data_IF_667395411271
#
_entry.id   IF_667395411271
#
_cell.length_a   1.000
_cell.length_b   1.000
_cell.length_c   1.000
_cell.angle_alpha   90.00
_cell.angle_beta   90.00
_cell.angle_gamma   90.00
#
_symmetry.space_group_name_H-M   'P 1'
#
loop_
_entity.id
_entity.type
_entity.pdbx_description
1 polymer ?
#
# COMPACT_ATOMS: atom_id res chain seq x y z
N UNK A 1 3.71 10.42 3.95
CA UNK A 1 3.86 9.29 4.73
C UNK A 1 2.20 9.11 5.71
N UNK A 2 1.44 7.99 5.40
CA UNK A 2 -0.03 7.75 5.23
C UNK A 2 -0.09 6.72 6.52
N UNK A 3 -1.26 6.57 6.69
CA UNK A 3 -1.57 5.81 8.47
C UNK A 3 -1.66 4.25 7.58
N UNK A 4 -1.38 3.29 8.61
CA UNK A 4 -0.84 1.97 8.43
C UNK A 4 -2.28 1.15 9.09
N UNK A 5 -2.72 0.47 8.76
CA UNK A 5 -3.54 -0.03 9.42
C UNK A 5 -3.27 -1.66 9.31
N UNK A 6 -3.52 -2.43 10.01
CA UNK A 6 -4.19 -3.97 10.11
C UNK A 6 -5.21 -4.01 9.84
N UNK A 7 -5.12 -5.25 8.58
CA UNK A 7 -6.60 -5.12 7.97
C UNK A 7 -6.49 -6.94 8.09
N UNK A 8 -7.66 -7.27 7.25
CA UNK A 8 -7.93 -8.66 6.94
C UNK A 8 -8.19 -8.46 5.30
N UNK A 9 -7.23 -9.46 4.71
CA UNK A 9 -7.66 -9.49 3.14
C UNK A 9 -8.99 -10.32 3.08
N UNK A 10 -9.95 -10.01 2.73
CA UNK A 10 -11.39 -10.66 2.43
C UNK A 10 -11.59 -11.71 1.53
N UNK A 11 -10.48 -11.77 0.74
CA UNK A 11 -10.26 -12.83 -0.60
C UNK A 11 -10.13 -14.16 0.18
N UNK A 12 -9.24 -13.83 1.36
CA UNK A 12 -8.26 -15.59 1.62
C UNK A 12 -8.47 -15.62 3.64
N UNK A 13 -8.80 -13.99 4.21
CA UNK A 13 -8.27 -14.60 5.77
C UNK A 13 -7.30 -13.85 6.25
N UNK A 14 -6.50 -13.62 4.99
CA UNK A 14 -5.13 -13.33 6.06
C UNK A 14 -4.84 -11.88 6.64
N UNK A 15 -4.08 -11.75 7.43
CA UNK A 15 -3.67 -10.36 8.29
C UNK A 15 -2.91 -9.85 7.32
N UNK A 16 -2.96 -8.33 6.63
CA UNK A 16 -1.83 -7.82 6.21
C UNK A 16 -1.86 -6.40 6.57
N UNK A 17 -1.22 -5.74 6.27
CA UNK A 17 -0.66 -4.05 6.51
C UNK A 17 -1.41 -3.56 5.64
N UNK A 18 -2.45 -2.58 5.15
CA UNK A 18 -2.77 -1.57 4.44
C UNK A 18 -2.31 -0.34 4.81
N UNK A 19 -1.62 0.32 3.90
CA UNK A 19 -0.84 2.09 3.77
C UNK A 19 -1.51 2.55 3.17
N UNK A 20 -2.20 3.73 3.65
CA UNK A 20 -3.45 4.50 3.11
C UNK A 20 -3.02 5.89 3.10
N UNK A 21 -3.09 6.63 1.83
CA UNK A 21 -2.34 8.09 1.49
C UNK A 21 -4.13 8.62 2.18
N UNK A 22 -4.55 9.28 3.00
CA UNK A 22 -5.08 10.29 3.64
C UNK A 22 -4.95 11.57 2.42
N UNK A 23 -6.29 11.77 1.26
CA UNK A 23 -6.19 12.78 0.27
C UNK A 23 -6.18 13.95 0.77
N UNK A 24 -6.90 14.25 1.70
CA UNK A 24 -6.73 15.83 2.88
C UNK A 24 -4.90 16.16 3.29
N UNK A 25 -3.96 15.13 3.64
CA UNK A 25 -3.23 15.30 3.77
C UNK A 25 -1.76 14.86 2.80
N UNK A 26 -2.34 14.85 1.70
CA UNK A 26 -1.45 14.21 0.92
C UNK A 26 -1.10 15.52 -0.12
N UNK A 27 0.52 15.41 -0.04
CA UNK A 27 1.04 16.41 -1.15
C UNK A 27 2.17 15.40 -1.89
N UNK A 28 1.96 16.07 -3.51
CA UNK A 28 2.40 15.54 -4.72
C UNK A 28 3.89 14.58 -4.99
N UNK A 29 4.37 14.98 -3.97
CA UNK A 29 5.94 14.18 -3.73
C UNK A 29 5.63 12.95 -2.61
N UNK A 30 4.11 12.80 -1.93
CA UNK A 30 4.19 12.01 -1.25
C UNK A 30 3.58 10.78 -2.10
N UNK A 31 2.57 10.63 -2.96
CA UNK A 31 2.29 10.19 -4.26
C UNK A 31 3.35 9.51 -5.17
N UNK A 32 4.34 10.05 -5.29
CA UNK A 32 5.55 10.28 -6.08
C UNK A 32 6.23 9.09 -5.24
N UNK A 33 6.32 9.01 -4.23
CA UNK A 33 7.60 8.56 -3.20
C UNK A 33 6.60 6.64 -2.94
N UNK A 34 5.75 7.11 -2.48
CA UNK A 34 4.30 5.89 -2.50
C UNK A 34 4.32 4.87 -3.98
N UNK A 35 4.42 5.72 -4.72
CA UNK A 35 4.81 4.96 -6.60
C UNK A 35 5.92 4.33 -6.56
N UNK A 36 6.59 4.92 -5.94
CA UNK A 36 8.44 4.93 -6.06
C UNK A 36 8.53 3.45 -5.28
N UNK A 37 7.84 3.25 -4.27
CA UNK A 37 7.98 2.31 -2.95
C UNK A 37 7.13 0.74 -3.36
N UNK A 38 6.75 1.32 -4.49
CA UNK A 38 5.70 -0.07 -4.87
C UNK A 38 6.74 -0.46 -6.14
N UNK A 39 6.78 0.58 -7.37
CA UNK A 39 7.83 0.14 -8.13
C UNK A 39 9.19 -0.58 -7.80
N UNK A 40 9.46 0.08 -6.86
CA UNK A 40 10.84 -0.73 -6.33
C UNK A 40 10.86 -2.39 -5.74
N UNK A 41 9.43 -2.72 -5.29
CA UNK A 41 9.14 -3.78 -4.78
C UNK A 41 7.96 -4.62 -5.62
N UNK A 42 7.42 -4.07 -6.81
CA UNK A 42 6.97 -4.94 -8.11
C UNK A 42 8.48 -5.63 -8.61
N UNK A 43 7.55 -7.38 -8.73
CA UNK A 43 8.38 -8.63 -9.26
C UNK A 43 9.58 -8.93 -8.05
N UNK A 44 9.68 -8.47 -7.15
CA UNK A 44 10.41 -8.99 -5.94
C UNK A 44 9.55 -10.01 -4.83
N UNK A 45 10.12 -11.06 -4.77
CA UNK A 45 9.33 -12.05 -4.03
C UNK A 45 10.64 -12.94 -3.01
N UNK A 46 10.84 -12.48 -1.68
CA UNK A 46 12.12 -13.01 -1.35
C UNK A 46 11.46 -13.40 0.32
N UNK A 47 11.87 -14.34 0.63
CA UNK A 47 11.44 -14.37 2.34
C UNK A 47 11.91 -13.34 3.55
N UNK A 48 12.49 -12.28 3.24
CA UNK A 48 13.17 -11.61 4.05
C UNK A 48 12.82 -9.69 3.69
N UNK A 49 11.79 -9.88 2.76
CA UNK A 49 11.45 -8.72 2.00
C UNK A 49 9.63 -8.36 2.29
N UNK A 50 9.18 -7.74 2.66
CA UNK A 50 7.58 -7.21 2.48
C UNK A 50 7.49 -7.18 0.75
N UNK A 51 6.47 -8.27 0.79
CA UNK A 51 5.52 -7.97 -0.88
C UNK A 51 4.56 -7.46 -0.83
N UNK A 52 4.36 -6.56 -2.01
CA UNK A 52 3.02 -6.12 -2.45
C UNK A 52 2.07 -6.35 -2.50
N UNK A 53 1.17 -6.72 -2.30
CA UNK A 53 -0.05 -7.16 -2.37
C UNK A 53 -0.93 -7.09 -3.48
N UNK A 54 -1.34 -6.07 -3.12
CA UNK A 54 -2.17 -5.11 -4.23
C UNK A 54 -1.90 -3.37 -4.33
N UNK A 55 -1.97 -2.84 -5.41
CA UNK A 55 -2.01 -1.31 -5.48
C UNK A 55 -3.08 -0.76 -5.73
N UNK A 56 -3.59 0.01 -5.04
CA UNK A 56 -4.81 1.28 -5.70
C UNK A 56 -4.74 2.68 -5.63
N UNK A 57 -4.45 3.09 -6.75
CA UNK A 57 -4.42 4.60 -7.10
C UNK A 57 -5.87 5.33 -7.16
N UNK A 58 -6.54 4.74 -7.16
CA UNK A 58 -8.36 4.90 -7.06
C UNK A 58 -8.91 5.64 -5.77
N UNK A 59 -9.51 6.54 -5.75
CA UNK A 59 -10.26 6.51 -4.33
C UNK A 59 -10.96 5.65 -3.44
N UNK A 60 -10.92 5.59 -2.24
CA UNK A 60 -11.26 4.36 -1.17
C UNK A 60 -12.57 3.93 -1.68
N UNK A 61 -12.61 2.77 -1.65
CA UNK A 61 -14.43 2.28 -1.97
C UNK A 61 -15.07 2.85 -0.67
N UNK A 62 -16.09 3.68 -0.61
CA UNK A 62 -17.41 4.13 -0.16
C UNK A 62 -17.13 3.29 1.48
#
# INVERSE_FOLDING_TARGET
MGVVYRAQDTRNGSTVALKVLLRELVKPEQLERFRREVMGLEGVTHPNLVRVLALNLGPPCP
#
